data_IF_808451049930
#
_entry.id   IF_808451049930
#
_cell.length_a   1.000
_cell.length_b   1.000
_cell.length_c   1.000
_cell.angle_alpha   90.00
_cell.angle_beta   90.00
_cell.angle_gamma   90.00
#
_symmetry.space_group_name_H-M   'P 1'
#
loop_
_entity.id
_entity.type
_entity.pdbx_description
1 polymer ?
#
# COMPACT_ATOMS: atom_id res chain seq x y z
N UNK A 1 2.64 37.58 -7.02
CA UNK A 1 4.03 36.79 -7.91
C UNK A 1 2.85 36.36 -8.98
N UNK A 2 3.77 36.66 -10.28
CA UNK A 2 3.04 36.46 -11.50
C UNK A 2 2.85 34.98 -11.47
N UNK A 3 1.46 34.70 -12.18
CA UNK A 3 1.30 33.12 -12.68
C UNK A 3 2.11 32.85 -13.80
N UNK A 4 2.91 31.93 -13.83
CA UNK A 4 3.73 31.98 -15.34
C UNK A 4 2.92 30.84 -15.86
N UNK A 5 1.26 30.80 -16.01
CA UNK A 5 0.69 29.90 -16.25
C UNK A 5 -0.10 30.24 -17.39
N UNK A 6 -0.17 29.95 -18.90
CA UNK A 6 -0.89 30.66 -19.98
C UNK A 6 -2.57 30.74 -19.66
N UNK A 7 -2.86 31.79 -20.10
CA UNK A 7 -4.56 31.59 -19.69
C UNK A 7 -5.52 30.83 -20.34
N UNK A 8 -5.14 29.59 -21.36
CA UNK A 8 -5.00 28.72 -21.72
C UNK A 8 -5.24 27.59 -20.57
N UNK A 9 -4.38 27.63 -19.84
CA UNK A 9 -3.77 26.64 -18.80
C UNK A 9 -4.39 27.02 -17.93
N UNK A 10 -5.08 28.26 -17.93
CA UNK A 10 -5.80 28.80 -16.63
C UNK A 10 -7.47 28.23 -16.78
N UNK A 11 -7.77 28.55 -17.87
CA UNK A 11 -9.05 28.18 -18.48
C UNK A 11 -9.52 26.41 -18.73
N UNK A 12 -8.85 26.11 -18.67
CA UNK A 12 -8.55 24.68 -18.86
C UNK A 12 -8.51 23.95 -17.29
N UNK A 13 -7.93 24.42 -16.44
CA UNK A 13 -7.92 24.53 -14.81
C UNK A 13 -7.09 22.94 -14.98
N UNK A 14 -6.07 23.56 -15.71
CA UNK A 14 -4.68 22.39 -15.56
C UNK A 14 -3.79 22.82 -14.37
N UNK A 15 -4.40 22.90 -13.32
CA UNK A 15 -3.48 22.96 -12.05
C UNK A 15 -3.39 21.52 -11.76
N UNK A 16 -3.13 21.43 -10.41
CA UNK A 16 -2.54 20.06 -9.58
C UNK A 16 -3.44 19.19 -9.49
N UNK A 17 -4.77 19.64 -9.96
CA UNK A 17 -5.88 18.54 -9.65
C UNK A 17 -5.43 17.16 -10.60
N UNK A 18 -4.42 17.03 -11.40
CA UNK A 18 -4.20 15.38 -11.79
C UNK A 18 -3.43 14.71 -11.00
N UNK A 19 -2.49 14.76 -9.92
CA UNK A 19 -2.26 14.68 -8.95
C UNK A 19 -3.14 13.97 -7.74
N UNK A 20 -4.23 14.62 -7.41
CA UNK A 20 -5.12 14.45 -6.31
C UNK A 20 -6.15 13.43 -6.64
N UNK A 21 -6.10 13.45 -8.69
CA UNK A 21 -7.25 12.33 -9.31
C UNK A 21 -6.44 11.07 -9.16
N UNK A 22 -5.39 11.28 -9.53
CA UNK A 22 -4.52 10.03 -9.35
C UNK A 22 -4.18 9.27 -8.38
N UNK A 23 -4.12 9.95 -6.93
CA UNK A 23 -4.16 9.75 -5.51
C UNK A 23 -5.38 9.27 -4.84
N UNK A 24 -6.27 9.75 -5.67
CA UNK A 24 -7.90 9.65 -5.45
C UNK A 24 -8.42 8.45 -5.61
N UNK A 25 -7.99 7.56 -7.15
CA UNK A 25 -8.16 6.72 -8.13
C UNK A 25 -7.01 4.81 -7.24
N UNK A 26 -6.56 5.29 -6.70
CA UNK A 26 -5.30 4.46 -6.73
C UNK A 26 -5.28 4.64 -4.96
N UNK A 27 -6.40 5.44 -4.04
CA UNK A 27 -6.73 4.94 -3.10
C UNK A 27 -8.29 4.19 -3.21
N UNK A 28 -8.98 4.25 -4.18
CA UNK A 28 -10.00 3.41 -4.77
C UNK A 28 -9.91 2.05 -4.56
N UNK A 29 -9.15 1.95 -5.73
CA UNK A 29 -8.41 0.76 -6.83
C UNK A 29 -8.18 -0.25 -5.28
N UNK A 30 -7.31 0.00 -4.24
CA UNK A 30 -6.27 -0.74 -3.91
C UNK A 30 -7.69 -0.72 -2.59
N UNK A 31 -8.79 -0.44 -2.11
CA UNK A 31 -9.60 -0.67 -1.52
C UNK A 31 -10.21 -1.67 -1.84
N UNK A 32 -10.63 -1.41 -3.40
CA UNK A 32 -11.36 -2.97 -3.70
C UNK A 32 -10.79 -4.01 -3.87
N UNK A 33 -9.50 -3.99 -4.32
CA UNK A 33 -8.85 -5.02 -4.47
C UNK A 33 -8.44 -5.92 -2.80
N UNK A 34 -8.14 -4.65 -1.71
CA UNK A 34 -8.12 -5.31 -0.65
C UNK A 34 -9.43 -6.11 0.05
N UNK A 35 -10.68 -5.75 -0.43
CA UNK A 35 -12.05 -6.67 0.10
C UNK A 35 -11.66 -7.93 0.05
N UNK A 36 -11.15 -8.34 -1.59
CA UNK A 36 -11.62 -9.79 -1.42
C UNK A 36 -9.96 -10.71 -0.67
N UNK A 37 -9.02 -10.18 -1.01
CA UNK A 37 -7.58 -10.15 -0.34
C UNK A 37 -7.93 -10.26 1.14
N UNK A 38 -7.99 -8.90 1.91
CA UNK A 38 -8.15 -9.27 3.53
C UNK A 38 -9.40 -10.58 3.76
N UNK A 39 -10.40 -10.52 3.23
CA UNK A 39 -11.40 -11.40 3.42
C UNK A 39 -11.12 -13.10 3.21
N UNK A 40 -9.96 -12.95 2.18
CA UNK A 40 -9.23 -14.39 1.87
C UNK A 40 -8.21 -14.72 3.02
N UNK A 41 -7.32 -13.91 3.43
CA UNK A 41 -6.48 -13.93 4.49
C UNK A 41 -7.33 -13.96 5.85
N UNK A 42 -8.10 -13.60 6.41
CA UNK A 42 -8.78 -13.71 7.36
C UNK A 42 -9.45 -15.32 7.93
N UNK A 43 -10.38 -15.67 6.64
CA UNK A 43 -10.40 -16.72 6.09
C UNK A 43 -9.27 -17.83 6.84
N UNK A 44 -8.43 -17.49 5.99
CA UNK A 44 -6.96 -17.99 6.28
C UNK A 44 -6.34 -18.68 7.52
N UNK A 45 -6.53 -17.41 8.18
CA UNK A 45 -5.96 -17.36 9.60
C UNK A 45 -6.52 -18.41 10.38
N UNK A 46 -8.17 -17.99 10.07
CA UNK A 46 -9.09 -18.79 11.04
C UNK A 46 -8.69 -20.54 11.03
N UNK A 47 -8.77 -20.94 9.51
CA UNK A 47 -8.60 -22.39 9.28
C UNK A 47 -6.99 -22.96 9.90
N UNK A 48 -6.15 -22.06 9.60
CA UNK A 48 -4.61 -22.50 10.20
C UNK A 48 -4.40 -22.36 11.54
N UNK A 49 -5.80 -21.49 12.23
CA UNK A 49 -5.64 -21.43 13.90
C UNK A 49 -5.32 -22.89 14.62
N UNK A 50 -4.04 -23.08 15.59
CA UNK A 50 -3.67 -24.01 16.15
C UNK A 50 -3.14 -25.17 14.71
N UNK A 51 -2.79 -24.85 13.65
CA UNK A 51 -1.78 -25.39 12.50
C UNK A 51 -0.37 -26.01 12.99
N UNK A 52 0.04 -26.43 12.66
CA UNK A 52 1.46 -27.21 13.02
C UNK A 52 2.32 -26.07 12.25
N UNK A 53 3.83 -25.86 12.57
CA UNK A 53 4.41 -25.08 11.45
C UNK A 53 4.45 -25.76 10.37
N UNK A 54 4.73 -27.03 9.96
CA UNK A 54 4.95 -27.85 9.05
C UNK A 54 3.82 -27.05 8.35
N UNK A 55 2.62 -27.21 8.62
CA UNK A 55 1.58 -27.29 7.72
C UNK A 55 1.05 -25.67 7.32
N UNK A 56 1.55 -24.67 8.26
CA UNK A 56 1.88 -23.02 7.60
C UNK A 56 2.51 -23.05 6.71
N UNK A 57 4.34 -23.88 7.18
CA UNK A 57 5.01 -23.77 6.10
C UNK A 57 4.75 -24.07 4.79
N UNK A 58 3.89 -25.73 4.62
CA UNK A 58 3.48 -25.76 3.35
C UNK A 58 2.41 -25.10 2.56
N UNK A 59 1.70 -24.35 3.25
CA UNK A 59 0.27 -23.47 3.01
C UNK A 59 1.40 -22.32 2.61
N UNK A 60 2.01 -21.31 3.06
CA UNK A 60 3.03 -20.47 2.09
C UNK A 60 3.63 -20.61 0.87
N UNK A 61 4.10 -22.48 1.13
CA UNK A 61 4.92 -23.33 0.03
C UNK A 61 4.32 -22.98 -0.95
N UNK A 62 2.69 -23.20 -1.26
CA UNK A 62 1.72 -22.98 -2.35
C UNK A 62 1.70 -21.76 -3.45
N UNK A 63 2.00 -21.73 -4.67
CA UNK A 63 2.60 -20.98 -5.58
C UNK A 63 1.17 -20.10 -5.26
N UNK A 64 0.02 -20.45 -5.62
CA UNK A 64 -1.33 -19.11 -5.35
C UNK A 64 -1.38 -18.60 -3.76
N UNK A 65 -1.17 -19.03 -2.93
CA UNK A 65 -0.86 -18.47 -2.03
C UNK A 65 0.34 -17.65 -1.71
N UNK A 66 1.35 -17.74 -1.93
CA UNK A 66 2.37 -17.12 -2.16
C UNK A 66 1.93 -16.02 -3.00
N UNK A 67 1.33 -15.57 -4.41
CA UNK A 67 0.84 -14.92 -4.87
C UNK A 67 -0.26 -14.14 -4.48
N UNK A 68 -0.93 -14.62 -3.40
CA UNK A 68 -1.73 -13.90 -2.38
C UNK A 68 -1.45 -13.21 -1.35
N UNK A 69 -0.53 -13.55 -0.77
CA UNK A 69 0.02 -12.98 0.04
C UNK A 69 0.48 -12.20 -0.43
N UNK A 70 1.63 -11.62 -1.51
CA UNK A 70 2.68 -11.26 -1.79
C UNK A 70 1.76 -9.83 -2.38
N UNK A 71 0.43 -9.93 -2.83
CA UNK A 71 -0.61 -9.05 -3.50
C UNK A 71 -0.96 -8.60 -2.13
N UNK A 72 -1.28 -9.38 -1.17
CA UNK A 72 -2.31 -8.92 -0.19
C UNK A 72 -1.36 -7.77 0.96
N UNK A 73 0.57 -8.07 0.38
CA UNK A 73 1.45 -7.15 1.21
C UNK A 73 1.74 -6.04 0.64
N UNK A 74 1.24 -6.14 -0.59
CA UNK A 74 1.95 -4.83 -1.78
C UNK A 74 0.83 -3.30 -1.50
N UNK A 75 -0.53 -4.64 -1.98
CA UNK A 75 -1.28 -3.66 -1.91
C UNK A 75 -1.94 -3.03 -0.38
N UNK A 76 -1.84 -3.68 0.28
CA UNK A 76 -2.45 -3.15 2.25
C UNK A 76 -1.25 -2.33 2.39
N UNK A 77 -0.35 -2.07 2.33
CA UNK A 77 1.25 -1.36 2.48
C UNK A 77 0.93 0.16 1.49
N UNK A 78 0.50 -0.33 0.73
CA UNK A 78 0.41 1.42 -0.73
C UNK A 78 -0.51 1.91 -0.08
N UNK A 79 -2.23 1.09 0.41
CA UNK A 79 -3.30 1.60 0.25
C UNK A 79 -2.99 2.21 1.60
N UNK A 80 -2.43 1.67 2.75
CA UNK A 80 -2.37 2.09 4.02
C UNK A 80 -1.46 3.15 4.14
N UNK A 81 -0.33 3.63 3.26
CA UNK A 81 0.75 4.89 2.78
C UNK A 81 -0.49 5.72 2.59
N UNK A 82 -0.95 5.32 1.46
CA UNK A 82 -1.92 7.08 0.67
C UNK A 82 -2.95 7.44 1.61
N UNK A 83 -3.83 6.34 2.99
CA UNK A 83 -4.15 6.79 3.93
C UNK A 83 -3.13 7.61 4.47
N UNK A 84 -2.23 7.05 5.36
CA UNK A 84 -1.62 8.14 6.41
C UNK A 84 -1.08 9.50 5.67
N UNK A 85 -0.80 9.45 4.20
CA UNK A 85 -0.81 10.42 3.58
C UNK A 85 -1.78 12.06 3.80
N UNK A 86 -3.01 10.95 3.80
CA UNK A 86 -3.99 12.24 3.63
C UNK A 86 -4.39 12.57 4.95
N UNK A 87 -3.59 11.64 6.41
CA UNK A 87 -3.77 11.97 7.79
C UNK A 87 -2.80 13.38 7.92
N UNK A 88 -1.68 13.00 7.17
CA UNK A 88 -0.26 14.10 7.68
C UNK A 88 -0.78 15.58 7.21
N UNK A 89 -1.00 14.66 5.78
CA UNK A 89 -1.86 16.35 4.75
C UNK A 89 -3.02 17.15 5.58
N UNK A 90 -3.98 16.57 6.41
CA UNK A 90 -4.81 17.60 6.87
C UNK A 90 -4.47 17.85 8.69
N UNK A 91 -3.86 16.82 8.89
CA UNK A 91 -3.31 17.37 10.51
C UNK A 91 -2.07 18.28 11.18
N UNK A 92 -1.15 18.01 9.73
CA UNK A 92 0.28 18.46 10.08
C UNK A 92 0.77 19.70 9.59
N UNK A 93 0.91 20.87 10.97
CA UNK A 93 0.91 22.21 10.10
C UNK A 93 2.71 22.29 10.18
N UNK A 94 2.76 22.89 8.74
CA UNK A 94 4.34 23.25 8.70
C UNK A 94 5.09 22.05 7.55
N UNK A 95 5.26 23.12 6.29
CA UNK A 95 5.65 22.05 5.13
C UNK A 95 6.82 21.21 5.47
N UNK A 96 7.45 21.48 5.71
CA UNK A 96 9.34 20.76 6.38
C UNK A 96 8.65 19.08 6.65
N UNK A 97 7.72 19.79 7.92
CA UNK A 97 7.36 18.07 8.74
C UNK A 97 6.52 17.44 8.32
N UNK A 98 5.07 17.77 6.87
CA UNK A 98 4.52 17.55 6.71
C UNK A 98 5.63 16.31 5.77
N UNK A 99 6.54 17.29 4.74
CA UNK A 99 7.38 16.39 3.46
C UNK A 99 8.25 15.54 4.42
N UNK A 100 8.64 15.58 5.26
CA UNK A 100 9.36 14.83 6.35
C UNK A 100 8.57 13.46 6.41
N UNK A 101 7.58 13.64 7.03
CA UNK A 101 6.50 12.50 7.51
C UNK A 101 6.07 11.63 6.87
N UNK A 102 5.76 12.41 5.13
CA UNK A 102 5.17 11.85 4.12
C UNK A 102 6.66 10.64 4.06
N UNK A 103 7.79 11.21 3.58
CA UNK A 103 9.26 10.69 3.18
C UNK A 103 8.92 9.62 3.86
N UNK A 104 9.03 9.67 5.44
CA UNK A 104 9.41 8.23 6.26
C UNK A 104 8.10 7.53 6.17
N UNK A 105 7.00 7.34 6.05
CA UNK A 105 6.09 6.82 6.18
C UNK A 105 6.25 5.96 4.64
N UNK A 106 6.50 6.44 3.74
CA UNK A 106 6.71 6.08 1.97
C UNK A 106 8.11 4.82 2.18
N UNK A 107 9.43 5.35 3.15
CA UNK A 107 10.23 4.46 3.24
C UNK A 107 9.54 3.15 4.33
N UNK A 108 9.66 3.77 5.01
CA UNK A 108 8.78 2.88 6.38
C UNK A 108 7.77 1.49 5.38
N UNK A 109 7.47 2.11 4.52
CA UNK A 109 5.96 0.80 3.82
C UNK A 109 7.15 0.09 2.76
N UNK A 110 7.73 0.64 2.48
CA UNK A 110 8.96 0.44 1.69
C UNK A 110 9.72 -0.99 1.71
N UNK A 111 10.42 -0.77 3.33
CA UNK A 111 11.44 -1.74 3.86
C UNK A 111 10.49 -2.78 4.66
N UNK A 112 9.10 -2.41 5.07
CA UNK A 112 8.27 -3.44 5.99
C UNK A 112 7.83 -4.39 4.67
N UNK A 113 7.07 -3.52 3.64
CA UNK A 113 6.87 -4.51 2.20
C UNK A 113 8.06 -5.46 1.87
N UNK A 114 9.28 -4.44 1.25
CA UNK A 114 10.09 -5.59 0.89
C UNK A 114 10.71 -6.77 1.74
N UNK A 115 10.61 -6.42 3.43
CA UNK A 115 11.08 -7.75 4.17
C UNK A 115 10.12 -8.37 4.53
N UNK A 116 9.01 -8.39 4.10
CA UNK A 116 7.63 -9.10 3.71
C UNK A 116 7.54 -9.96 3.15
N UNK A 117 7.96 -9.18 1.54
CA UNK A 117 7.77 -9.92 0.39
C UNK A 117 9.32 -11.02 0.94
N UNK A 118 10.53 -10.65 1.13
CA UNK A 118 11.73 -11.37 1.11
C UNK A 118 11.16 -13.15 2.12
N UNK A 119 10.45 -12.89 3.21
CA UNK A 119 10.03 -13.92 4.16
C UNK A 119 9.26 -14.46 3.64
N UNK A 120 8.04 -14.10 2.80
CA UNK A 120 7.36 -14.75 2.02
C UNK A 120 8.01 -15.91 0.60
N UNK A 121 9.05 -14.90 0.07
CA UNK A 121 9.51 -15.99 -1.07
C UNK A 121 10.66 -17.16 -0.22
N UNK A 122 11.56 -16.63 0.99
CA UNK A 122 12.16 -17.47 1.71
C UNK A 122 11.58 -18.90 1.91
N UNK A 123 10.55 -18.71 2.62
CA UNK A 123 9.66 -19.70 3.01
C UNK A 123 9.11 -20.53 2.02
N UNK A 124 8.58 -20.18 0.75
CA UNK A 124 8.14 -20.67 -0.12
C UNK A 124 9.05 -21.51 -0.61
N UNK A 125 10.41 -20.84 -1.07
CA UNK A 125 11.56 -21.51 -2.30
C UNK A 125 12.37 -22.33 -0.96
N UNK A 126 11.83 -22.74 0.18
CA UNK A 126 12.29 -24.04 0.96
C UNK A 126 13.72 -23.11 1.87
N UNK A 127 13.48 -21.49 1.79
CA UNK A 127 14.80 -20.98 2.86
C UNK A 127 14.90 -21.20 3.89
#
# INVERSE_FOLDING_TARGET
MSDLRSPLARARGLGSARDGLAHWWAQRLTAIALIPLVVWFAISLVMLSGADYGVVRAWIGSPLVMVLLILTIAVGLHHGQLGLQVVIEDYVHGDGRKLALIVAVRFVAAVFGLAAIVAVLRIGFGG
#
